data_IF_343433542003
#
_entry.id   IF_343433542003
#
_cell.length_a   1.000
_cell.length_b   1.000
_cell.length_c   1.000
_cell.angle_alpha   90.00
_cell.angle_beta   90.00
_cell.angle_gamma   90.00
#
_symmetry.space_group_name_H-M   'P 1'
#
loop_
_entity.id
_entity.type
_entity.pdbx_description
1 polymer ?
#
# COMPACT_ATOMS: atom_id res chain seq x y z
N UNK A 1 34.73 31.89 -29.38
CA UNK A 1 35.35 31.45 -28.30
C UNK A 1 35.10 32.00 -27.17
N UNK A 2 34.16 32.10 -25.86
CA UNK A 2 33.46 30.61 -25.73
C UNK A 2 31.95 30.22 -25.38
N UNK A 3 31.30 29.30 -25.95
CA UNK A 3 29.77 29.41 -25.36
C UNK A 3 30.20 29.13 -23.99
N UNK A 4 29.12 29.66 -23.00
CA UNK A 4 28.98 29.56 -21.96
C UNK A 4 27.51 28.06 -22.02
N UNK A 5 28.10 26.83 -21.51
CA UNK A 5 27.30 26.19 -21.58
C UNK A 5 26.42 26.11 -20.67
N UNK A 6 24.87 26.50 -20.99
CA UNK A 6 23.93 25.78 -19.64
C UNK A 6 24.18 24.32 -19.32
N UNK A 7 24.72 23.98 -18.31
CA UNK A 7 24.74 23.10 -17.84
C UNK A 7 22.87 22.86 -16.49
N UNK A 8 22.32 22.56 -17.39
CA UNK A 8 20.87 22.00 -16.82
C UNK A 8 21.09 20.86 -16.39
N UNK A 9 21.68 21.02 -15.09
CA UNK A 9 21.89 20.02 -14.21
C UNK A 9 20.73 19.37 -13.94
N UNK A 10 20.48 18.12 -14.74
CA UNK A 10 19.07 17.28 -15.03
C UNK A 10 19.44 16.62 -13.32
N UNK A 11 19.10 17.36 -12.18
CA UNK A 11 18.84 16.18 -11.35
C UNK A 11 17.60 14.87 -11.47
N UNK A 12 17.77 14.11 -10.96
CA UNK A 12 16.86 12.97 -11.22
C UNK A 12 15.78 13.33 -10.36
N UNK A 13 14.55 14.03 -11.35
CA UNK A 13 13.19 13.82 -11.08
C UNK A 13 12.68 12.91 -11.95
N UNK A 14 11.53 12.49 -10.71
CA UNK A 14 10.82 11.63 -10.90
C UNK A 14 10.99 9.89 -10.03
N UNK A 15 12.12 9.39 -10.18
CA UNK A 15 12.23 8.20 -9.47
C UNK A 15 12.32 7.85 -7.98
N UNK A 16 12.50 9.16 -7.10
CA UNK A 16 12.58 9.26 -5.58
C UNK A 16 11.48 9.78 -5.02
N UNK A 17 10.26 10.03 -6.13
CA UNK A 17 9.08 10.01 -4.77
C UNK A 17 8.24 9.00 -5.12
N UNK A 18 8.58 7.82 -5.65
CA UNK A 18 7.47 6.68 -5.24
C UNK A 18 7.79 6.04 -4.29
N UNK A 19 7.05 5.58 -3.39
CA UNK A 19 6.69 4.93 -2.33
C UNK A 19 7.31 3.24 -1.81
N UNK A 20 6.79 2.88 -3.26
CA UNK A 20 7.40 1.59 -3.41
C UNK A 20 8.69 1.44 -3.51
N UNK A 21 9.43 2.24 -3.79
CA UNK A 21 11.25 2.43 -3.38
C UNK A 21 11.80 1.99 -2.06
N UNK A 22 10.95 2.35 -0.97
CA UNK A 22 11.22 2.05 -0.12
C UNK A 22 10.76 0.98 0.85
N UNK A 23 9.73 -0.03 0.05
CA UNK A 23 9.49 -1.23 0.65
C UNK A 23 10.33 -2.66 -0.17
N UNK A 24 11.43 -3.26 1.36
CA UNK A 24 12.30 -4.16 1.31
C UNK A 24 10.96 -5.35 1.69
N UNK A 25 11.77 -6.68 0.36
CA UNK A 25 11.06 -7.94 1.31
C UNK A 25 11.55 -8.00 2.61
N UNK A 26 12.73 -7.74 3.22
CA UNK A 26 13.28 -8.01 4.51
C UNK A 26 12.34 -7.02 5.73
N UNK A 27 12.20 -6.54 5.44
CA UNK A 27 11.30 -5.57 6.40
C UNK A 27 10.09 -6.36 7.28
N UNK A 28 9.85 -6.26 8.37
CA UNK A 28 9.48 -6.60 9.56
C UNK A 28 7.88 -6.22 9.49
N UNK A 29 6.87 -7.25 9.23
CA UNK A 29 5.56 -7.04 9.08
C UNK A 29 4.58 -7.69 10.68
N UNK A 30 3.97 -6.24 10.80
CA UNK A 30 3.01 -6.85 12.16
C UNK A 30 1.60 -6.14 11.61
N UNK A 31 0.80 -7.23 11.97
CA UNK A 31 -0.38 -7.38 11.64
C UNK A 31 -1.70 -6.52 12.38
N UNK A 32 -2.06 -5.33 12.36
CA UNK A 32 -2.36 -5.00 13.37
C UNK A 32 -3.81 -5.53 13.68
N UNK A 33 -4.66 -5.68 12.37
CA UNK A 33 -5.81 -6.59 12.46
C UNK A 33 -6.28 -7.15 11.43
N UNK A 34 -6.82 -8.46 11.84
CA UNK A 34 -6.91 -9.93 11.09
C UNK A 34 -7.29 -9.59 9.60
N UNK A 35 -6.63 -10.08 9.04
CA UNK A 35 -6.67 -9.82 7.34
C UNK A 35 -8.44 -10.52 6.76
N UNK A 36 -9.18 -9.80 5.78
CA UNK A 36 -9.89 -10.37 5.32
C UNK A 36 -9.69 -11.58 3.96
N UNK A 37 -10.61 -12.67 3.81
CA UNK A 37 -10.42 -13.40 2.83
C UNK A 37 -10.25 -12.68 1.58
N UNK A 38 -10.53 -11.90 0.90
CA UNK A 38 -10.52 -10.68 -0.29
C UNK A 38 -8.76 -10.65 -0.04
N UNK A 39 -8.22 -10.47 1.10
CA UNK A 39 -6.72 -9.70 1.06
C UNK A 39 -5.90 -11.17 1.03
N UNK A 40 -6.26 -12.19 2.10
CA UNK A 40 -5.50 -13.40 1.74
C UNK A 40 -4.89 -14.06 0.68
N UNK A 41 -6.34 -14.00 -0.35
CA UNK A 41 -6.39 -14.80 -1.68
C UNK A 41 -5.13 -13.77 -2.75
N UNK A 42 -4.78 -13.00 -3.10
CA UNK A 42 -3.85 -11.99 -3.50
C UNK A 42 -2.40 -12.33 -2.98
N UNK A 43 -2.12 -12.51 -1.74
CA UNK A 43 -1.19 -12.81 -0.90
C UNK A 43 -1.09 -14.25 -1.18
N UNK A 44 -1.15 -14.90 -1.70
CA UNK A 44 -1.42 -16.32 -1.80
C UNK A 44 -1.04 -17.09 -0.39
N UNK A 45 -1.65 -16.63 0.53
CA UNK A 45 -1.27 -17.22 2.19
C UNK A 45 -2.64 -17.95 2.53
N UNK A 46 -2.15 -19.10 2.64
CA UNK A 46 -2.55 -20.38 2.54
C UNK A 46 -3.53 -20.60 3.84
N UNK A 47 -4.55 -20.91 4.36
CA UNK A 47 -5.80 -20.52 5.52
C UNK A 47 -4.98 -21.20 6.46
N UNK A 48 -4.32 -22.88 6.27
CA UNK A 48 -3.73 -23.57 7.67
C UNK A 48 -1.90 -23.79 7.65
N UNK A 49 -1.36 -22.98 7.22
CA UNK A 49 0.05 -23.08 7.86
C UNK A 49 0.38 -21.63 8.07
N UNK A 50 1.00 -21.69 9.15
CA UNK A 50 1.63 -20.25 9.54
C UNK A 50 2.78 -19.66 8.37
N UNK A 51 2.39 -19.06 7.87
CA UNK A 51 3.28 -18.18 6.47
C UNK A 51 4.31 -17.77 7.69
N UNK A 52 5.75 -17.91 7.67
CA UNK A 52 6.54 -17.57 8.28
C UNK A 52 6.62 -15.48 8.11
N UNK A 53 6.61 -15.01 8.81
CA UNK A 53 7.14 -13.40 8.95
C UNK A 53 7.49 -13.02 7.48
N UNK A 54 8.76 -13.58 7.32
CA UNK A 54 9.58 -13.10 5.97
C UNK A 54 8.77 -13.15 4.73
N UNK A 55 7.80 -14.33 4.61
CA UNK A 55 6.92 -14.59 3.30
C UNK A 55 5.85 -13.59 3.27
N UNK A 56 5.36 -12.97 3.88
CA UNK A 56 4.46 -12.13 4.21
C UNK A 56 4.91 -10.82 3.46
N UNK A 57 5.87 -10.32 3.91
CA UNK A 57 6.83 -8.77 4.04
C UNK A 57 7.03 -9.16 2.09
N UNK A 58 7.78 -9.73 1.86
CA UNK A 58 7.62 -10.26 0.65
C UNK A 58 6.57 -10.32 -0.25
N UNK A 59 5.48 -10.89 0.15
CA UNK A 59 4.28 -10.88 -0.97
C UNK A 59 3.67 -9.26 -0.75
N UNK A 60 3.68 -8.97 0.23
CA UNK A 60 2.94 -7.59 0.14
C UNK A 60 3.57 -6.67 -1.01
N UNK A 61 5.09 -6.56 -1.00
CA UNK A 61 6.18 -5.73 -1.58
C UNK A 61 5.64 -6.04 -3.40
N UNK A 62 5.70 -7.52 -3.24
CA UNK A 62 5.09 -8.28 -4.98
C UNK A 62 4.05 -7.63 -5.25
N UNK A 63 3.05 -7.58 -4.21
CA UNK A 63 1.20 -7.04 -4.52
C UNK A 63 1.46 -5.56 -4.87
N UNK A 64 1.97 -4.49 -4.20
CA UNK A 64 2.45 -3.17 -4.03
C UNK A 64 3.04 -2.90 -5.47
N UNK A 65 4.23 -3.75 -5.67
CA UNK A 65 5.04 -3.43 -7.19
C UNK A 65 3.76 -3.42 -8.18
N UNK A 66 3.23 -4.56 -8.29
CA UNK A 66 2.59 -5.18 -9.43
C UNK A 66 1.28 -4.04 -9.70
N UNK A 67 0.74 -3.07 -8.37
CA UNK A 67 -0.49 -2.25 -8.12
C UNK A 67 -0.43 -1.11 -9.01
N UNK A 68 -1.49 -0.78 -10.08
CA UNK A 68 -1.80 0.35 -10.70
C UNK A 68 -2.36 1.25 -9.40
N UNK A 69 -1.28 2.51 -9.73
CA UNK A 69 -1.51 3.54 -9.13
C UNK A 69 -2.89 4.61 -9.62
N UNK A 70 -3.52 4.11 -8.48
CA UNK A 70 -4.81 5.30 -8.65
C UNK A 70 -5.11 6.69 -8.35
N UNK A 71 -4.18 6.98 -7.00
CA UNK A 71 -4.18 8.35 -6.47
C UNK A 71 -2.48 8.31 -6.03
N UNK A 72 -2.01 9.64 -5.88
CA UNK A 72 -0.76 10.20 -5.00
C UNK A 72 -0.89 11.33 -4.08
N UNK A 73 -0.24 11.48 -3.56
CA UNK A 73 -0.48 12.64 -2.70
C UNK A 73 0.99 13.31 -2.98
N UNK A 74 0.39 14.80 -2.53
CA UNK A 74 1.35 15.93 -3.30
C UNK A 74 2.89 15.50 -2.70
N UNK A 75 3.17 14.64 -1.89
CA UNK A 75 4.73 13.53 -1.38
C UNK A 75 4.22 12.27 -1.46
N UNK A 76 4.26 11.56 -3.08
CA UNK A 76 4.20 10.61 -3.06
C UNK A 76 4.92 9.37 -2.00
N UNK A 77 6.36 10.03 -2.10
CA UNK A 77 6.86 9.07 -1.00
C UNK A 77 6.83 8.89 0.34
N UNK A 78 4.85 9.38 0.71
CA UNK A 78 4.95 9.50 1.75
C UNK A 78 3.09 9.04 2.35
N UNK A 79 2.24 9.14 1.16
CA UNK A 79 1.53 8.28 0.86
C UNK A 79 0.75 8.20 -0.89
N UNK A 80 0.15 6.47 -0.90
CA UNK A 80 0.08 6.50 -2.51
C UNK A 80 -1.00 5.12 -1.73
N UNK A 81 -2.56 5.38 -2.80
CA UNK A 81 -2.94 4.45 -3.32
C UNK A 81 -2.84 3.67 -4.65
N UNK A 82 -3.27 2.19 -4.27
CA UNK A 82 -2.74 1.61 -5.62
C UNK A 82 -4.22 0.55 -5.82
N UNK A 83 -4.32 0.11 -6.91
CA UNK A 83 -5.12 -1.35 -7.62
C UNK A 83 -4.93 -2.18 -7.48
N UNK A 84 -4.63 -3.08 -6.73
CA UNK A 84 -4.31 -3.79 -6.69
C UNK A 84 -4.98 -5.24 -6.84
N UNK A 85 -5.05 -5.78 -8.09
CA UNK A 85 -6.18 -7.00 -8.85
C UNK A 85 -7.62 -6.11 -9.17
N UNK A 86 -8.90 -7.03 -9.14
CA UNK A 86 -10.00 -6.64 -9.12
C UNK A 86 -10.44 -5.80 -8.76
N UNK A 87 -10.41 -5.71 -6.99
CA UNK A 87 -11.27 -5.55 -5.81
C UNK A 87 -10.61 -4.58 -5.03
N UNK A 88 -9.36 -4.69 -4.64
CA UNK A 88 -8.33 -4.20 -3.95
C UNK A 88 -7.72 -3.03 -3.48
N UNK A 89 -8.29 -2.33 -2.91
CA UNK A 89 -7.60 -0.75 -3.12
C UNK A 89 -6.40 -0.64 -1.48
N UNK A 90 -5.10 -0.63 -1.97
CA UNK A 90 -4.00 -0.28 -0.82
C UNK A 90 -3.20 1.18 -0.71
N UNK A 91 -3.93 1.33 -0.05
CA UNK A 91 -3.20 2.65 0.76
C UNK A 91 -2.01 2.16 1.39
N UNK A 92 -0.50 3.07 1.10
CA UNK A 92 0.50 2.65 1.88
C UNK A 92 0.63 4.46 2.00
N UNK A 93 1.12 4.19 3.77
CA UNK A 93 1.46 5.27 4.24
C UNK A 93 2.47 5.39 5.11
N UNK A 94 3.76 5.65 4.77
CA UNK A 94 5.04 6.31 5.73
C UNK A 94 5.01 6.96 6.83
N UNK A 95 5.48 6.54 8.16
CA UNK A 95 5.50 7.25 9.42
C UNK A 95 3.76 6.54 10.10
N UNK A 96 2.83 5.89 9.77
CA UNK A 96 2.02 5.96 10.27
C UNK A 96 1.95 5.73 12.07
N UNK A 97 1.75 6.71 12.80
CA UNK A 97 1.71 6.73 13.94
C UNK A 97 -0.14 6.11 14.46
N UNK A 98 -1.07 6.89 13.48
CA UNK A 98 -2.60 7.03 13.88
C UNK A 98 -3.00 5.82 13.25
N UNK A 99 -4.13 4.86 13.76
CA UNK A 99 -5.10 4.13 13.08
C UNK A 99 -6.64 4.36 13.08
N UNK A 100 -7.01 5.77 13.26
CA UNK A 100 -8.06 6.26 13.48
C UNK A 100 -8.96 6.22 12.33
N UNK A 101 -8.44 6.16 11.09
CA UNK A 101 -8.90 6.05 9.83
C UNK A 101 -9.29 4.50 9.54
N UNK A 102 -8.60 3.52 9.97
CA UNK A 102 -9.55 2.29 10.09
C UNK A 102 -10.52 1.87 11.26
N UNK A 103 -10.25 2.38 12.66
CA UNK A 103 -11.19 1.84 13.93
C UNK A 103 -12.41 2.79 13.46
N UNK A 104 -12.59 3.92 12.37
CA UNK A 104 -13.47 4.59 11.83
C UNK A 104 -14.33 3.99 10.99
N UNK A 105 -13.68 3.03 10.21
CA UNK A 105 -14.62 2.45 9.42
C UNK A 105 -14.81 1.43 9.62
N UNK A 106 -14.28 0.81 11.01
CA UNK A 106 -14.75 -0.68 11.48
C UNK A 106 -15.87 -0.01 11.85
N UNK A 107 -15.62 1.36 12.85
CA UNK A 107 -16.87 1.98 13.80
C UNK A 107 -18.33 2.11 12.33
N UNK A 108 -18.12 2.73 11.51
CA UNK A 108 -18.96 2.69 10.78
C UNK A 108 -19.59 1.57 10.30
N UNK A 109 -19.16 0.14 9.57
CA UNK A 109 -19.06 -0.89 9.37
C UNK A 109 -19.85 -1.79 10.71
N UNK A 110 -19.94 -1.10 11.79
CA UNK A 110 -20.64 -1.65 12.89
C UNK A 110 -21.82 -1.26 13.03
N UNK A 111 -21.45 0.18 12.80
CA UNK A 111 -23.31 0.99 13.35
C UNK A 111 -23.72 1.84 12.50
N UNK A 112 -23.76 1.71 11.59
CA UNK A 112 -24.15 2.10 10.19
C UNK A 112 -23.84 1.16 8.67
N UNK A 113 -24.17 -0.17 8.96
CA UNK A 113 -24.13 -0.86 7.68
C UNK A 113 -25.09 -0.62 6.67
N UNK A 114 -25.72 0.55 6.69
CA UNK A 114 -26.29 0.89 5.09
C UNK A 114 -25.32 1.90 4.19
N UNK A 115 -24.07 2.65 5.01
CA UNK A 115 -23.02 2.97 4.30
C UNK A 115 -22.36 2.12 3.92
N UNK A 116 -21.54 2.55 2.43
CA UNK A 116 -20.56 1.26 2.22
C UNK A 116 -19.42 2.11 3.10
N UNK A 117 -18.56 1.24 3.41
CA UNK A 117 -17.11 1.14 3.98
C UNK A 117 -16.42 0.50 3.32
N UNK A 118 -15.56 0.77 3.12
CA UNK A 118 -14.06 -0.31 2.66
C UNK A 118 -14.09 -1.53 3.78
N UNK A 119 -13.96 -2.76 2.92
CA UNK A 119 -14.26 -3.89 3.25
C UNK A 119 -16.01 -4.56 3.28
N UNK A 120 -16.76 -4.87 2.00
CA UNK A 120 -18.03 -4.81 2.23
C UNK A 120 -17.10 -6.54 1.02
N UNK A 121 -17.86 -7.86 2.01
CA UNK A 121 -17.79 -8.88 1.36
C UNK A 121 -18.95 -8.62 0.02
N UNK A 122 -18.05 -8.85 -1.09
CA UNK A 122 -18.76 -9.30 -2.57
C UNK A 122 -19.81 -10.57 -1.75
N UNK A 123 -20.94 -10.51 -1.77
CA UNK A 123 -21.61 -12.02 -1.73
C UNK A 123 -21.82 -12.87 -2.98
#
# INVERSE_FOLDING_TARGET
>A
MGEDDCDDEVTPKDEDEDIRAFLRASDSVEVVFSLSEAVLNPLGVPRNTESTPNDLSERLVHVVQAGEIIWKAPFARQKMVFKCGHNIAVKAVRGMEDYTEYTTLKYIQQHKPSIPAADRKAG
#
